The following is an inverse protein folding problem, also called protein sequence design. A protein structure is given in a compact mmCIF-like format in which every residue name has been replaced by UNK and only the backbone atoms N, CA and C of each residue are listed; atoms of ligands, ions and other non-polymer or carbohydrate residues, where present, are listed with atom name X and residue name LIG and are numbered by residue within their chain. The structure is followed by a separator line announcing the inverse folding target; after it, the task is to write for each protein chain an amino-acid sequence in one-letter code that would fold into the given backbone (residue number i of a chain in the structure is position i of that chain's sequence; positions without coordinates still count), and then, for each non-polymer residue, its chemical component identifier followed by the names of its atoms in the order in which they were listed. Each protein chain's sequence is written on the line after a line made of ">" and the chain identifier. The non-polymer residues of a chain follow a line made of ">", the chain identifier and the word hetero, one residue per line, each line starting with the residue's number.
data_IF_002061970094
#
_entry.id   IF_002061970094
#
_cell.length_a   1.000
_cell.length_b   1.000
_cell.length_c   1.000
_cell.angle_alpha   90.00
_cell.angle_beta   90.00
_cell.angle_gamma   90.00
#
_symmetry.space_group_name_H-M   'P 1'
#
loop_
_entity.id
_entity.type
_entity.pdbx_description
1 polymer ?
#
# COMPACT_ATOMS: atom_id res chain seq x y z
N UNK A 1 -17.61 -20.20 -6.42
CA UNK A 1 -16.01 -19.44 -6.52
C UNK A 1 -15.98 -19.10 -4.79
N UNK A 2 -14.98 -19.63 -4.65
CA UNK A 2 -14.53 -19.42 -2.93
C UNK A 2 -13.30 -18.50 -3.00
N UNK A 3 -13.06 -17.84 -2.32
CA UNK A 3 -12.07 -16.86 -1.96
C UNK A 3 -11.22 -17.47 -1.05
N UNK A 4 -9.89 -18.44 -1.82
CA UNK A 4 -9.27 -18.59 -0.47
C UNK A 4 -8.04 -17.62 -0.31
N UNK A 5 -7.98 -16.93 1.33
CA UNK A 5 -7.03 -16.18 1.74
C UNK A 5 -5.83 -17.25 1.82
N UNK A 6 -5.72 -18.40 2.17
CA UNK A 6 -4.70 -19.35 2.41
C UNK A 6 -3.73 -18.91 1.62
N UNK A 7 -3.57 -18.99 0.37
CA UNK A 7 -3.23 -18.42 -0.63
C UNK A 7 -1.47 -17.60 -0.37
N UNK A 8 -2.14 -16.87 0.35
CA UNK A 8 -1.46 -15.29 1.08
C UNK A 8 -0.51 -15.50 1.98
N UNK A 9 -0.54 -16.69 3.15
CA UNK A 9 0.20 -16.89 4.16
C UNK A 9 1.62 -17.18 3.67
N UNK A 10 2.30 -16.37 4.70
CA UNK A 10 3.71 -16.07 4.03
C UNK A 10 4.14 -15.98 2.61
N UNK A 11 3.14 -15.35 2.13
CA UNK A 11 3.77 -14.71 0.96
C UNK A 11 4.23 -13.26 0.99
N UNK A 12 5.28 -12.45 0.49
CA UNK A 12 5.95 -11.47 0.31
C UNK A 12 4.88 -10.45 -0.41
N UNK A 13 4.06 -9.54 0.01
CA UNK A 13 3.18 -9.03 -1.01
C UNK A 13 3.55 -7.18 -0.46
N UNK A 14 3.69 -6.49 -1.80
CA UNK A 14 4.31 -4.80 -1.28
C UNK A 14 2.79 -4.37 -1.89
N UNK A 15 2.60 -3.37 -1.63
CA UNK A 15 1.34 -2.65 -1.75
C UNK A 15 1.70 -1.09 -1.82
N UNK A 16 2.00 -0.82 -2.99
CA UNK A 16 1.71 1.02 -3.05
C UNK A 16 0.32 1.52 -2.49
N UNK A 17 0.98 2.42 -2.27
CA UNK A 17 -0.88 3.37 -1.46
C UNK A 17 -1.71 2.48 -0.33
N UNK A 18 -0.71 2.20 0.47
CA UNK A 18 -1.35 1.55 1.80
C UNK A 18 -1.93 2.17 2.66
N UNK A 19 -1.50 3.57 2.94
CA UNK A 19 -1.92 4.71 3.65
C UNK A 19 -3.31 5.33 2.97
N UNK A 20 -3.65 5.35 2.06
CA UNK A 20 -4.96 5.18 1.85
C UNK A 20 -6.08 4.43 1.77
N UNK A 21 -7.21 4.92 1.71
CA UNK A 21 -8.45 3.87 2.02
C UNK A 21 -8.58 2.37 1.83
N UNK A 22 -8.03 2.11 0.33
CA UNK A 22 -8.45 0.77 -0.12
C UNK A 22 -7.25 0.16 0.24
N UNK A 23 -6.13 0.84 0.38
CA UNK A 23 -4.70 0.42 0.72
C UNK A 23 -4.75 -0.05 2.15
N UNK A 24 -5.37 0.80 2.93
CA UNK A 24 -5.30 -0.15 4.41
C UNK A 24 -6.18 -0.99 4.68
N UNK A 25 -7.44 -1.01 3.80
CA UNK A 25 -8.46 -2.26 4.10
C UNK A 25 -8.01 -3.61 4.20
N UNK A 26 -7.00 -3.49 2.51
CA UNK A 26 -6.63 -4.10 2.00
C UNK A 26 -5.17 -5.17 2.44
N UNK A 27 -4.36 -4.03 3.03
CA UNK A 27 -3.21 -4.31 3.91
C UNK A 27 -3.73 -5.48 5.37
N UNK A 28 -4.49 -4.64 5.57
CA UNK A 28 -4.97 -5.73 7.18
C UNK A 28 -5.67 -6.67 6.88
N UNK A 29 -6.64 -7.18 5.70
CA UNK A 29 -7.29 -8.29 5.32
C UNK A 29 -5.75 -9.36 4.84
N UNK A 30 -4.63 -9.13 4.34
CA UNK A 30 -3.07 -9.49 3.49
C UNK A 30 -2.54 -9.93 4.86
N UNK A 31 -2.59 -8.88 5.95
CA UNK A 31 -2.02 -9.39 7.44
C UNK A 31 -3.09 -10.05 7.81
N UNK A 32 -4.37 -10.30 8.19
CA UNK A 32 -4.99 -10.94 8.60
C UNK A 32 -5.07 -12.60 7.92
N UNK A 33 -4.69 -13.02 6.70
CA UNK A 33 -4.56 -13.61 6.20
C UNK A 33 -2.63 -14.57 6.35
N UNK A 34 -2.17 -13.76 6.98
CA UNK A 34 -1.17 -14.39 7.17
C UNK A 34 0.69 -14.11 6.33
N UNK A 35 -0.12 -13.07 5.26
CA UNK A 35 1.13 -11.99 4.74
C UNK A 35 2.08 -11.47 5.14
N UNK A 36 3.30 -11.39 4.64
CA UNK A 36 4.37 -10.33 4.48
C UNK A 36 4.61 -9.28 4.11
N UNK A 37 3.85 -8.40 4.77
CA UNK A 37 3.28 -6.93 3.55
C UNK A 37 4.29 -6.12 4.13
N UNK A 38 4.84 -5.21 2.72
CA UNK A 38 5.65 -4.43 2.61
C UNK A 38 5.04 -3.40 2.10
N UNK A 39 4.48 -1.92 2.51
CA UNK A 39 3.93 -0.89 1.49
C UNK A 39 4.89 0.48 1.55
N UNK A 40 4.16 0.97 0.27
CA UNK A 40 5.40 2.16 -0.33
C UNK A 40 4.15 3.43 -0.66
N UNK A 41 3.81 4.68 0.06
CA UNK A 41 3.29 5.40 -0.48
C UNK A 41 3.32 6.83 0.24
N UNK A 42 2.85 8.18 -0.15
CA UNK A 42 3.18 9.22 0.80
C UNK A 42 1.81 9.22 1.90
N UNK A 43 2.41 9.53 2.84
CA UNK A 43 1.67 10.18 4.96
C UNK A 43 0.10 9.75 3.96
N UNK A 44 -0.62 9.55 5.18
CA UNK A 44 -1.93 9.22 5.06
C UNK A 44 -2.40 10.55 4.63
N UNK A 45 -3.79 10.71 4.10
CA UNK A 45 -4.10 12.44 3.27
C UNK A 45 -4.94 12.80 4.24
N UNK A 46 -5.75 12.45 5.24
CA UNK A 46 -6.94 12.52 6.25
C UNK A 46 -5.70 12.69 7.59
N UNK A 47 -6.97 13.36 8.76
CA UNK A 47 -7.30 12.97 9.89
C UNK A 47 -8.42 12.99 10.43
N UNK A 48 -9.01 12.02 10.90
CA UNK A 48 -8.02 10.96 11.28
C UNK A 48 -7.56 9.94 9.94
N UNK A 49 -6.98 8.92 10.08
CA UNK A 49 -7.23 8.39 9.00
C UNK A 49 -7.10 6.76 9.16
N UNK A 50 -8.02 6.11 8.39
CA UNK A 50 -8.05 4.48 8.18
C UNK A 50 -6.99 3.35 9.10
N UNK A 51 -6.10 4.08 8.38
CA UNK A 51 -4.35 3.79 8.31
C UNK A 51 -3.92 3.51 10.06
N UNK A 52 -4.35 4.55 10.81
CA UNK A 52 -4.12 4.55 12.12
C UNK A 52 -5.10 3.97 13.16
N UNK A 53 -6.21 4.13 12.72
CA UNK A 53 -7.73 3.76 13.27
C UNK A 53 -7.18 2.85 13.21
N UNK A 54 -7.13 1.50 12.42
CA UNK A 54 -7.01 -0.27 12.34
C UNK A 54 -6.04 -0.54 12.63
N UNK A 55 -4.26 0.35 13.28
CA UNK A 55 -3.40 0.16 13.26
C UNK A 55 -2.64 -1.31 12.59
N UNK A 56 -2.86 -0.65 11.85
CA UNK A 56 -2.30 -1.46 10.09
C UNK A 56 -0.56 -1.39 10.00
N UNK A 57 -0.15 -0.56 10.38
CA UNK A 57 1.42 -0.49 10.20
C UNK A 57 1.66 -1.03 11.39
N UNK A 58 1.37 -1.61 12.74
CA UNK A 58 1.98 -2.74 14.03
C UNK A 58 2.59 -3.71 12.93
N UNK A 59 1.76 -4.23 11.74
CA UNK A 59 2.12 -5.57 11.45
C UNK A 59 2.86 -5.80 10.06
N UNK A 60 3.16 -4.47 9.81
CA UNK A 60 3.63 -4.62 8.47
C UNK A 60 5.15 -3.57 8.51
N UNK A 61 5.74 -3.88 7.65
CA UNK A 61 6.83 -2.71 6.81
C UNK A 61 6.09 -1.23 6.46
N UNK A 62 6.16 -0.23 6.71
CA UNK A 62 5.77 0.84 6.25
C UNK A 62 6.82 1.93 6.12
N UNK A 63 6.70 1.63 4.28
CA UNK A 63 7.74 3.14 4.02
C UNK A 63 7.10 3.88 3.48
N UNK A 64 7.68 5.06 3.69
CA UNK A 64 6.49 6.74 3.54
C UNK A 64 7.86 6.92 2.31
N UNK A 65 7.18 7.01 1.13
CA UNK A 65 7.71 7.56 -0.43
C UNK A 65 7.13 7.91 -1.81
N UNK A 66 7.63 8.40 -2.41
CA UNK A 66 6.81 8.94 -3.83
C UNK A 66 7.40 7.96 -4.66
N UNK A 67 6.23 7.41 -5.58
CA UNK A 67 6.16 6.21 -6.47
C UNK A 67 6.97 6.85 -7.93
N UNK A 68 7.24 8.31 -8.00
CA UNK A 68 7.79 9.74 -8.83
C UNK A 68 9.04 9.00 -8.54
N UNK A 69 9.62 8.78 -7.53
CA UNK A 69 10.91 8.51 -7.20
C UNK A 69 10.90 7.48 -7.40
N UNK A 70 11.65 7.05 -8.63
CA UNK A 70 12.25 5.30 -9.24
C UNK A 70 13.56 4.54 -8.36
N UNK A 71 14.28 5.52 -7.81
CA UNK A 71 15.39 4.97 -7.03
C UNK A 71 14.97 4.61 -5.48
N UNK A 72 14.09 5.46 -5.22
CA UNK A 72 13.61 5.28 -3.99
C UNK A 72 12.60 3.71 -3.86
N UNK A 73 11.93 4.07 -4.61
CA UNK A 73 10.61 2.84 -5.13
C UNK A 73 11.70 1.44 -5.31
N UNK A 74 12.83 1.92 -6.29
CA UNK A 74 13.53 0.37 -6.28
C UNK A 74 13.97 0.11 -5.10
N UNK A 75 15.15 0.67 -4.53
CA UNK A 75 15.36 0.28 -3.28
C UNK A 75 14.41 -0.45 -2.07
N UNK A 76 13.43 0.46 -1.92
CA UNK A 76 12.15 -0.42 -1.45
C UNK A 76 11.84 -1.26 -1.75
N UNK A 77 11.38 -1.85 -2.92
CA UNK A 77 11.26 -3.35 -3.78
C UNK A 77 12.14 -4.42 -3.92
N UNK A 78 13.41 -3.89 -3.84
CA UNK A 78 14.46 -4.63 -3.89
C UNK A 78 14.71 -4.88 -1.94
N UNK A 79 14.90 -4.39 -1.40
CA UNK A 79 14.49 -4.75 0.24
C UNK A 79 13.21 -5.77 0.44
N UNK A 80 12.10 -5.50 -0.02
CA UNK A 80 10.62 -6.32 0.13
C UNK A 80 11.01 -7.55 -0.69
N UNK A 81 11.69 -7.93 -1.54
CA UNK A 81 11.95 -9.14 -2.03
C UNK A 81 10.42 -10.13 -3.17
N UNK A 82 9.23 -8.80 -3.14
CA UNK A 82 7.98 -9.05 -3.51
C UNK A 82 7.85 -10.87 -4.12
N UNK A 83 6.76 -11.07 -3.98
CA UNK A 83 6.65 -12.29 -4.70
C UNK A 83 4.92 -11.94 -5.07
N UNK A 84 4.64 -10.73 -4.99
CA UNK A 84 3.01 -10.24 -5.35
C UNK A 84 2.97 -8.72 -5.07
N UNK A 85 2.60 -8.03 -5.87
CA UNK A 85 2.78 -6.66 -6.15
C UNK A 85 0.67 -6.00 -6.31
N UNK A 86 1.00 -5.12 -5.54
CA UNK A 86 -0.61 -4.30 -5.54
C UNK A 86 -0.78 -2.77 -5.85
N UNK A 87 -0.59 -2.66 -7.09
CA UNK A 87 -0.04 -0.98 -7.17
C UNK A 87 -1.55 -0.10 -6.97
N UNK A 88 -1.52 0.57 -6.05
CA UNK A 88 -3.22 1.31 -5.68
C UNK A 88 -2.60 2.88 -5.48
N UNK A 89 -0.87 3.06 -5.51
CA UNK A 89 -0.77 4.51 -5.01
C UNK A 89 -1.02 5.15 -6.62
N UNK A 90 -2.32 6.03 -6.49
CA UNK A 90 -2.53 7.15 -7.27
C UNK A 90 -2.89 8.62 -6.82
N UNK A 91 -3.14 9.52 -7.61
CA UNK A 91 -3.89 11.11 -7.56
C UNK A 91 -5.25 10.24 -7.94
N UNK A 92 -6.28 10.21 -7.07
CA UNK A 92 -7.26 9.36 -7.32
C UNK A 92 -8.96 10.30 -7.56
N UNK A 93 -8.61 12.12 -7.16
CA UNK A 93 -9.32 13.17 -6.93
C UNK A 93 -9.70 13.19 -8.35
N UNK A 94 -10.57 12.89 -9.37
CA UNK A 94 -11.12 13.82 -10.64
C UNK A 94 -11.36 15.35 -10.52
N UNK A 95 -11.43 15.62 -9.54
CA UNK A 95 -11.75 17.35 -9.59
C UNK A 95 -10.50 17.78 -9.05
N UNK A 96 -9.16 17.40 -8.97
CA UNK A 96 -8.27 18.00 -8.61
C UNK A 96 -7.39 17.65 -10.16
N UNK A 97 -7.32 16.67 -11.24
CA UNK A 97 -6.39 16.73 -12.45
C UNK A 97 -7.52 17.67 -13.35
N UNK A 98 -8.65 18.28 -12.64
CA UNK A 98 -9.09 19.82 -13.62
C UNK A 98 -8.32 20.77 -13.38
N UNK A 99 -7.42 20.85 -11.89
CA UNK A 99 -7.06 22.23 -11.16
C UNK A 99 -5.43 22.09 -11.67
N UNK A 100 -5.40 20.86 -11.29
CA UNK A 100 -3.79 20.70 -11.68
C UNK A 100 -3.29 19.34 -13.19
N UNK A 101 -3.68 19.55 -14.49
CA UNK A 101 -3.21 18.51 -14.98
C UNK A 101 -2.08 18.26 -15.52
N UNK A 102 -1.42 17.21 -15.68
CA UNK A 102 -0.17 16.66 -16.21
C UNK A 102 -0.40 16.58 -17.10
N UNK A 103 0.35 16.81 -18.54
CA UNK A 103 0.36 16.60 -20.05
C UNK A 103 1.59 16.01 -20.00
#
# INVERSE_FOLDING_TARGET
>A
MSFDLGFYKGKKVFVTGHTGFKGSWLCRILINAGAQVTGYSLPAPTTPSLFEIAGVELNMTSVIGDIRDYDALKKAFDAAQPEIVLHLAAQPIVRDSYKDPRY
#
